data_IF_243134688213
#
_entry.id   IF_243134688213
#
_cell.length_a   1.000
_cell.length_b   1.000
_cell.length_c   1.000
_cell.angle_alpha   90.00
_cell.angle_beta   90.00
_cell.angle_gamma   90.00
#
_symmetry.space_group_name_H-M   'P 1'
#
loop_
_entity.id
_entity.type
_entity.pdbx_description
1 polymer ?
#
# COMPACT_ATOMS: atom_id res chain seq x y z
N UNK A 1 1.20 3.27 17.14
CA UNK A 1 0.58 2.55 18.23
C UNK A 1 0.42 0.85 18.13
N UNK A 2 0.19 0.02 18.87
CA UNK A 2 -0.16 -1.03 18.55
C UNK A 2 -1.31 -1.63 18.02
N UNK A 3 -1.70 -2.06 17.27
CA UNK A 3 -2.88 -2.46 16.93
C UNK A 3 -3.49 -3.37 17.98
N UNK A 4 -2.86 -4.11 19.07
CA UNK A 4 -4.12 -4.66 20.33
C UNK A 4 -4.26 -3.70 21.58
N UNK A 5 -4.06 -2.09 21.29
CA UNK A 5 -4.69 -1.47 21.88
C UNK A 5 -5.42 -0.97 22.01
N UNK A 6 -6.62 -1.46 22.44
CA UNK A 6 -7.94 -0.96 22.22
C UNK A 6 -8.05 0.44 23.33
N UNK A 7 -8.08 1.70 22.89
CA UNK A 7 -9.00 2.52 22.61
C UNK A 7 -11.12 3.23 22.92
N UNK A 8 -11.45 2.47 24.44
CA UNK A 8 -12.37 2.42 23.92
C UNK A 8 -12.96 4.18 24.81
N UNK A 9 -13.77 4.82 23.61
CA UNK A 9 -14.09 6.00 24.11
C UNK A 9 -15.65 5.53 24.85
N UNK A 10 -15.36 5.48 25.54
CA UNK A 10 -17.09 5.15 26.42
C UNK A 10 -17.99 6.71 26.75
N UNK A 11 -18.97 6.17 25.84
CA UNK A 11 -20.05 7.48 25.80
C UNK A 11 -21.83 6.86 26.57
N UNK A 12 -21.36 5.86 28.20
CA UNK A 12 -22.67 5.47 28.48
C UNK A 12 -23.74 4.20 27.48
N UNK A 13 -24.83 4.49 28.42
CA UNK A 13 -26.24 4.59 27.65
C UNK A 13 -26.61 5.01 26.64
N UNK A 14 -26.92 5.09 25.17
CA UNK A 14 -27.33 5.24 24.01
C UNK A 14 -28.28 6.19 24.42
N UNK A 15 -27.89 7.59 24.40
CA UNK A 15 -28.86 9.30 24.04
C UNK A 15 -28.10 10.24 23.99
N UNK A 16 -28.30 11.34 24.33
CA UNK A 16 -27.81 12.98 24.05
C UNK A 16 -27.25 12.98 25.59
N UNK A 17 -25.97 13.19 25.59
CA UNK A 17 -25.23 13.08 26.49
C UNK A 17 -23.95 14.42 26.15
N UNK A 18 -23.74 14.08 25.08
CA UNK A 18 -22.35 14.98 24.43
C UNK A 18 -22.61 15.13 22.83
N UNK A 19 -22.60 16.26 22.41
CA UNK A 19 -22.41 15.77 21.06
C UNK A 19 -20.64 16.49 20.24
N UNK A 20 -19.98 15.41 19.71
CA UNK A 20 -18.61 14.93 19.41
C UNK A 20 -18.43 15.43 17.81
N UNK A 21 -17.13 15.84 17.56
CA UNK A 21 -16.90 16.51 16.41
C UNK A 21 -15.37 15.68 16.29
N UNK A 22 -14.88 14.48 15.93
CA UNK A 22 -14.45 13.31 16.05
C UNK A 22 -13.79 12.78 14.29
N UNK A 23 -12.39 14.07 13.89
CA UNK A 23 -12.07 14.43 12.66
C UNK A 23 -10.62 13.23 12.43
N UNK A 24 -10.70 13.57 11.31
CA UNK A 24 -8.66 12.54 10.86
C UNK A 24 -8.77 11.67 12.20
N UNK A 25 -9.73 10.22 12.01
CA UNK A 25 -9.58 9.59 13.13
C UNK A 25 -8.39 8.78 12.38
N UNK A 26 -6.94 8.32 13.86
CA UNK A 26 -5.85 7.33 13.17
C UNK A 26 -6.35 6.61 14.13
N UNK A 27 -6.76 6.17 15.06
CA UNK A 27 -6.75 4.93 15.83
C UNK A 27 -8.69 4.30 15.79
N UNK A 28 -8.25 2.96 15.79
CA UNK A 28 -9.58 2.10 15.80
C UNK A 28 -10.19 2.21 16.73
N UNK A 29 -11.51 3.28 16.06
CA UNK A 29 -12.98 3.88 16.75
C UNK A 29 -13.91 2.71 16.56
N UNK A 30 -14.40 2.17 18.09
CA UNK A 30 -15.20 1.25 18.05
C UNK A 30 -16.69 1.81 18.32
N UNK A 31 -17.56 1.96 17.59
CA UNK A 31 -19.40 2.38 17.35
C UNK A 31 -20.34 1.90 18.48
N UNK A 32 -20.84 2.27 19.11
CA UNK A 32 -22.06 1.58 19.67
C UNK A 32 -22.88 1.11 18.64
N UNK A 33 -23.30 -0.32 18.78
CA UNK A 33 -23.94 -0.82 17.46
C UNK A 33 -23.98 -0.22 16.33
N UNK A 34 -22.51 0.03 16.09
CA UNK A 34 -21.88 0.69 14.78
C UNK A 34 -22.93 1.97 14.31
N UNK A 35 -23.42 2.45 15.13
CA UNK A 35 -23.82 4.17 15.32
C UNK A 35 -22.45 4.93 15.95
N UNK A 36 -22.84 6.31 15.12
CA UNK A 36 -22.26 7.14 15.63
C UNK A 36 -23.32 7.96 16.82
N UNK A 37 -22.98 8.34 17.98
CA UNK A 37 -23.53 8.94 18.98
C UNK A 37 -24.42 10.14 18.16
N UNK A 38 -25.98 10.28 18.58
CA UNK A 38 -26.66 11.57 18.02
C UNK A 38 -26.06 12.88 17.89
N UNK A 39 -26.38 13.47 16.82
CA UNK A 39 -25.88 14.86 16.45
C UNK A 39 -23.51 15.21 16.41
N UNK A 40 -23.18 13.59 16.60
CA UNK A 40 -22.13 13.45 16.66
C UNK A 40 -21.18 13.30 15.36
N UNK A 41 -20.75 13.79 14.73
CA UNK A 41 -19.70 13.76 13.47
C UNK A 41 -18.32 12.71 14.30
N UNK A 42 -18.40 11.86 13.81
CA UNK A 42 -17.13 10.78 14.22
C UNK A 42 -16.79 9.72 12.51
N UNK A 43 -15.77 10.44 12.17
CA UNK A 43 -15.48 9.86 10.79
C UNK A 43 -14.72 8.89 10.81
N UNK A 44 -14.66 7.84 10.01
CA UNK A 44 -14.30 6.44 10.16
C UNK A 44 -12.70 6.53 9.65
N UNK A 45 -11.66 5.66 10.35
CA UNK A 45 -10.18 5.32 10.72
C UNK A 45 -9.44 6.05 9.16
N UNK A 46 -8.90 6.91 9.31
CA UNK A 46 -7.97 7.31 7.60
C UNK A 46 -6.83 6.25 8.07
N UNK A 47 -6.82 4.77 8.30
CA UNK A 47 -5.66 4.14 8.61
C UNK A 47 -5.18 3.62 7.30
N UNK A 48 -4.13 2.86 7.26
CA UNK A 48 -3.55 1.65 6.61
C UNK A 48 -3.64 0.24 7.27
N UNK A 49 -4.58 -0.44 6.94
CA UNK A 49 -4.83 -2.07 7.82
C UNK A 49 -3.69 -3.03 8.88
N UNK A 50 -2.34 -1.96 8.13
CA UNK A 50 -1.35 -2.98 8.53
C UNK A 50 -0.42 -1.91 9.76
N UNK A 51 -1.33 -0.49 9.67
CA UNK A 51 -0.37 0.14 10.54
C UNK A 51 0.16 1.07 10.34
N UNK A 52 0.38 1.65 9.09
CA UNK A 52 1.17 2.41 8.48
C UNK A 52 0.72 3.88 8.42
N UNK A 53 1.15 4.75 8.73
CA UNK A 53 -0.08 5.79 9.08
C UNK A 53 0.61 7.07 7.85
N UNK A 54 -0.27 7.68 7.50
CA UNK A 54 0.31 9.09 6.63
C UNK A 54 1.08 9.84 7.21
N UNK A 55 1.62 10.37 6.55
CA UNK A 55 3.04 11.53 7.17
C UNK A 55 1.92 12.60 7.99
N UNK A 56 0.98 13.00 8.11
CA UNK A 56 0.37 13.99 8.59
C UNK A 56 0.08 13.31 10.54
N UNK A 57 -0.49 11.86 10.08
CA UNK A 57 -0.38 10.83 11.01
C UNK A 57 0.48 10.20 11.78
N UNK A 58 1.73 10.21 11.60
CA UNK A 58 3.31 9.99 11.63
C UNK A 58 3.63 11.33 12.44
N UNK A 59 3.36 12.16 11.63
CA UNK A 59 3.88 13.53 12.66
C UNK A 59 3.13 13.82 14.09
N UNK A 60 1.98 13.19 14.39
CA UNK A 60 1.48 13.31 15.47
C UNK A 60 2.16 12.05 16.35
N UNK A 61 2.51 11.30 16.12
CA UNK A 61 3.01 9.94 17.13
C UNK A 61 4.92 10.55 16.83
N UNK A 62 5.53 11.36 16.05
CA UNK A 62 6.88 11.39 15.99
C UNK A 62 6.61 12.63 16.94
N UNK A 63 5.73 13.85 17.35
CA UNK A 63 5.65 15.26 18.03
C UNK A 63 4.74 14.15 19.02
N UNK A 64 4.14 13.12 19.65
CA UNK A 64 3.80 12.75 20.75
C UNK A 64 4.52 13.12 21.95
N UNK A 65 4.01 13.94 22.92
CA UNK A 65 4.75 15.14 23.82
C UNK A 65 3.99 16.33 23.89
N UNK A 66 4.05 16.91 24.55
CA UNK A 66 3.36 18.33 24.53
C UNK A 66 3.83 19.20 24.06
N UNK A 67 5.45 19.34 24.16
CA UNK A 67 6.68 20.08 23.66
C UNK A 67 8.28 19.39 23.86
N UNK A 68 8.69 20.21 22.90
CA UNK A 68 10.34 19.79 23.30
C UNK A 68 10.92 18.97 24.37
N UNK A 69 10.33 19.71 25.52
CA UNK A 69 11.05 19.12 26.71
C UNK A 69 9.96 17.78 27.18
N UNK A 70 8.98 17.48 26.70
CA UNK A 70 8.03 16.57 26.94
C UNK A 70 7.70 15.28 25.65
N UNK A 71 8.84 15.36 24.68
CA UNK A 71 8.56 13.96 23.71
C UNK A 71 9.10 12.96 24.31
N UNK A 72 9.35 13.25 25.70
CA UNK A 72 10.06 11.93 26.49
C UNK A 72 9.23 11.39 27.50
N UNK A 73 8.07 11.02 27.25
CA UNK A 73 7.42 10.00 27.66
C UNK A 73 7.73 8.84 27.63
N UNK A 74 8.17 8.76 26.95
CA UNK A 74 8.75 7.07 26.98
C UNK A 74 10.52 7.81 27.17
N UNK A 75 11.38 7.15 27.67
CA UNK A 75 13.01 8.07 27.98
C UNK A 75 12.86 6.98 26.34
N UNK A 76 14.95 7.21 26.13
CA UNK A 76 15.04 7.17 25.35
C UNK A 76 16.39 5.72 25.35
N UNK A 77 16.81 5.58 26.45
CA UNK A 77 16.74 4.46 27.26
C UNK A 77 15.88 3.34 27.38
N UNK A 78 14.40 3.26 26.75
CA UNK A 78 13.67 2.34 27.09
C UNK A 78 13.44 1.54 25.85
N UNK A 79 13.81 2.14 25.02
CA UNK A 79 14.01 1.91 23.49
C UNK A 79 15.34 1.86 22.92
N UNK A 80 15.08 0.73 21.77
CA UNK A 80 16.60 0.62 20.51
C UNK A 80 16.41 2.10 20.09
N UNK A 81 17.89 2.81 19.72
CA UNK A 81 17.72 3.67 19.22
C UNK A 81 17.37 4.27 17.89
N UNK A 82 17.00 3.13 17.26
CA UNK A 82 16.55 3.22 15.88
C UNK A 82 15.41 3.02 15.74
N UNK A 83 14.02 2.76 16.96
CA UNK A 83 13.07 2.38 17.45
C UNK A 83 12.63 4.11 17.89
N UNK A 84 13.24 4.47 18.74
CA UNK A 84 13.32 6.69 19.17
C UNK A 84 13.61 6.90 17.98
N UNK A 85 14.31 6.88 17.31
CA UNK A 85 14.76 7.57 16.09
C UNK A 85 13.15 7.37 15.13
N UNK A 86 12.56 6.65 14.49
CA UNK A 86 11.35 6.13 14.16
C UNK A 86 10.26 5.24 14.82
N UNK A 87 9.55 5.84 15.49
CA UNK A 87 8.46 6.02 16.24
C UNK A 87 7.23 5.27 15.74
N UNK A 88 7.27 5.36 14.71
CA UNK A 88 6.09 5.11 14.05
C UNK A 88 5.82 4.70 12.86
N UNK A 89 5.23 3.13 11.62
CA UNK A 89 5.31 3.27 10.69
C UNK A 89 4.78 4.36 9.77
N UNK A 90 5.10 4.79 8.85
CA UNK A 90 4.83 5.65 7.90
C UNK A 90 4.93 5.99 6.67
N UNK A 91 3.90 6.32 5.57
CA UNK A 91 4.40 6.49 3.86
C UNK A 91 4.03 7.82 3.23
N UNK A 92 4.84 7.79 2.31
CA UNK A 92 4.58 9.04 1.66
C UNK A 92 3.46 9.47 0.74
N UNK A 93 2.87 10.22 0.57
CA UNK A 93 1.99 11.00 0.03
C UNK A 93 2.90 10.93 -1.45
N UNK A 94 2.40 11.27 -2.34
CA UNK A 94 3.19 11.68 -4.02
C UNK A 94 4.15 12.70 -4.00
N UNK A 95 4.04 13.75 -3.33
CA UNK A 95 4.99 14.68 -2.98
C UNK A 95 5.96 15.27 -2.27
N UNK A 96 6.03 14.25 -1.28
CA UNK A 96 7.09 14.43 -0.44
C UNK A 96 8.32 13.30 -0.37
N UNK A 97 9.67 13.88 -0.44
CA UNK A 97 10.44 13.20 -0.63
C UNK A 97 11.63 12.59 0.63
N UNK A 98 10.94 13.25 1.60
CA UNK A 98 11.41 12.90 3.24
C UNK A 98 10.59 12.37 4.27
N UNK A 99 11.13 11.94 5.39
CA UNK A 99 10.54 12.11 6.38
C UNK A 99 11.32 12.59 7.88
N UNK A 100 10.03 13.49 8.90
CA UNK A 100 11.02 14.02 9.82
C UNK A 100 10.89 12.46 10.84
N UNK A 101 12.41 12.74 11.16
CA UNK A 101 12.94 11.83 12.27
C UNK A 101 13.16 12.30 13.72
N UNK A 102 13.75 11.61 14.81
CA UNK A 102 13.51 12.13 15.88
C UNK A 102 15.46 12.89 16.08
N UNK A 103 15.85 13.42 16.43
CA UNK A 103 17.45 13.45 16.40
C UNK A 103 17.77 12.13 17.53
N UNK A 104 19.01 11.79 17.40
CA UNK A 104 19.87 10.84 18.34
C UNK A 104 20.86 11.80 19.28
N UNK A 105 20.78 13.24 18.62
CA UNK A 105 22.28 14.10 19.45
C UNK A 105 23.36 13.40 19.24
N UNK A 106 23.22 13.03 18.40
CA UNK A 106 25.13 11.99 18.36
C UNK A 106 25.59 12.76 16.89
N UNK A 107 25.99 13.66 16.42
CA UNK A 107 27.10 13.94 15.00
C UNK A 107 27.75 13.29 14.68
N UNK A 108 28.27 12.29 15.32
CA UNK A 108 29.23 10.62 15.12
C UNK A 108 28.15 9.41 14.18
N UNK A 109 26.82 9.48 14.58
CA UNK A 109 26.35 8.76 14.01
C UNK A 109 25.61 8.63 12.63
N UNK A 110 25.29 7.86 11.70
CA UNK A 110 24.51 8.18 10.63
C UNK A 110 23.21 7.75 10.73
N UNK A 111 22.05 7.60 10.37
CA UNK A 111 20.68 7.53 10.26
C UNK A 111 20.79 7.00 8.68
N UNK A 112 20.05 5.45 8.25
CA UNK A 112 20.07 5.35 7.23
C UNK A 112 18.68 4.59 7.23
N UNK A 113 17.96 4.77 6.01
CA UNK A 113 16.71 4.41 5.87
C UNK A 113 17.38 2.81 4.53
N UNK A 114 16.68 1.57 4.37
CA UNK A 114 17.60 0.28 4.26
C UNK A 114 16.63 -0.70 4.09
N UNK A 115 16.29 -1.40 3.38
CA UNK A 115 15.61 -3.33 3.54
C UNK A 115 15.66 -3.39 4.62
N UNK A 116 14.70 -4.03 5.08
CA UNK A 116 14.41 -5.26 5.92
C UNK A 116 16.41 -6.07 5.55
N UNK A 117 16.93 -7.19 6.43
CA UNK A 117 18.04 -7.58 6.33
C UNK A 117 19.59 -7.20 6.13
N UNK A 118 19.14 -5.56 5.84
CA UNK A 118 20.78 -4.84 5.13
C UNK A 118 21.71 -5.04 6.30
N UNK A 119 22.82 -5.69 5.65
CA UNK A 119 24.34 -5.69 6.50
C UNK A 119 25.31 -4.92 5.70
N UNK A 120 24.84 -4.39 4.56
CA UNK A 120 25.93 -3.06 3.75
C UNK A 120 25.12 -2.44 3.62
N UNK A 121 25.64 -1.04 4.10
CA UNK A 121 24.97 0.20 3.58
C UNK A 121 25.55 1.16 2.55
N UNK A 122 25.17 1.02 1.86
CA UNK A 122 25.21 1.94 0.11
C UNK A 122 24.26 2.69 -0.16
N UNK A 123 24.37 4.65 -0.39
CA UNK A 123 23.68 5.50 -0.77
C UNK A 123 22.95 4.95 -1.93
N UNK A 124 21.79 4.97 -2.62
CA UNK A 124 21.24 4.85 -4.36
C UNK A 124 19.58 4.69 -3.94
N UNK A 125 18.76 4.07 -4.87
CA UNK A 125 17.76 4.45 -5.24
C UNK A 125 16.93 3.46 -4.35
N UNK A 126 17.29 2.66 -3.27
CA UNK A 126 17.08 1.61 -2.55
C UNK A 126 17.39 2.02 -0.82
N UNK A 127 18.32 2.83 -0.57
CA UNK A 127 19.02 3.26 0.61
C UNK A 127 19.51 4.92 0.59
N UNK A 128 19.17 5.49 1.61
CA UNK A 128 19.27 6.61 1.69
C UNK A 128 19.86 7.35 3.20
N UNK A 129 20.81 7.89 3.34
CA UNK A 129 20.98 8.44 4.46
C UNK A 129 21.47 9.87 5.11
N UNK A 130 21.37 10.28 6.27
CA UNK A 130 21.94 11.58 6.67
C UNK A 130 22.39 11.52 8.09
N UNK A 131 22.73 12.53 8.71
CA UNK A 131 23.70 12.59 9.70
C UNK A 131 22.36 12.17 10.97
N UNK A 132 23.49 12.03 11.88
CA UNK A 132 22.67 11.30 13.38
C UNK A 132 22.25 12.66 14.48
N UNK A 133 22.43 13.79 13.62
CA UNK A 133 21.35 14.97 14.64
C UNK A 133 20.15 15.44 13.62
N UNK A 134 20.34 14.99 12.55
CA UNK A 134 19.47 15.58 11.67
C UNK A 134 17.84 14.99 11.81
N UNK A 135 16.90 16.06 11.85
CA UNK A 135 15.50 15.95 11.99
C UNK A 135 14.53 15.58 10.78
N UNK A 136 15.29 15.08 9.82
CA UNK A 136 14.47 14.72 8.56
C UNK A 136 15.60 13.62 7.69
N UNK A 137 15.19 12.74 7.34
CA UNK A 137 15.86 11.64 6.20
C UNK A 137 14.72 11.78 4.69
N UNK A 138 15.72 11.57 3.80
CA UNK A 138 15.21 11.70 2.03
C UNK A 138 14.72 10.09 2.28
N UNK A 139 13.86 10.08 1.54
CA UNK A 139 13.12 8.34 1.53
C UNK A 139 13.80 7.95 0.14
N UNK A 140 14.08 6.25 0.13
CA UNK A 140 14.62 5.93 -1.20
C UNK A 140 13.97 6.18 -2.35
N UNK A 141 14.08 6.42 -3.24
CA UNK A 141 13.40 6.85 -4.59
C UNK A 141 12.61 5.84 -5.47
N UNK A 142 13.17 4.24 -5.05
CA UNK A 142 12.46 3.32 -5.21
C UNK A 142 10.94 2.86 -4.43
N UNK A 143 10.01 2.62 -4.79
CA UNK A 143 9.39 1.88 -4.04
C UNK A 143 9.55 0.71 -2.88
N UNK A 144 8.85 0.66 -1.66
CA UNK A 144 9.02 -0.31 -1.00
C UNK A 144 8.95 -0.08 0.80
N UNK A 145 9.39 -0.77 1.00
CA UNK A 145 8.96 -0.50 2.84
C UNK A 145 10.39 -0.63 3.24
N UNK A 146 11.08 0.47 4.06
CA UNK A 146 12.38 0.63 4.47
C UNK A 146 12.36 0.70 5.78
N UNK A 147 13.48 0.16 6.35
CA UNK A 147 13.89 0.35 8.07
C UNK A 147 14.60 1.53 8.48
N UNK A 148 14.58 1.62 9.37
CA UNK A 148 15.56 3.00 10.17
C UNK A 148 16.57 2.22 10.94
N UNK A 149 17.59 2.28 10.31
CA UNK A 149 19.03 2.29 11.43
C UNK A 149 19.78 3.19 11.34
N UNK A 150 20.47 2.75 12.87
CA UNK A 150 21.44 3.92 13.28
C UNK A 150 22.85 3.07 13.33
N UNK A 151 23.89 3.72 12.20
CA UNK A 151 25.65 3.00 12.13
C UNK A 151 26.08 4.24 12.93
N UNK A 152 26.70 3.51 13.81
CA UNK A 152 27.96 4.70 14.71
C UNK A 152 29.49 4.59 14.14
N UNK A 153 30.23 5.49 14.23
CA UNK A 153 31.60 5.74 13.84
C UNK A 153 32.46 4.91 13.28
N UNK A 154 32.41 3.72 14.05
CA UNK A 154 32.78 2.46 13.75
C UNK A 154 32.62 1.66 12.61
N UNK A 155 31.07 2.30 12.16
CA UNK A 155 30.01 1.09 11.08
C UNK A 155 29.61 0.00 11.50
N UNK A 156 29.10 -0.29 12.87
CA UNK A 156 28.47 -1.38 13.53
C UNK A 156 26.85 -0.70 13.13
N UNK A 157 26.04 -1.10 12.84
CA UNK A 157 24.54 -1.18 12.65
C UNK A 157 23.79 -1.26 13.77
N UNK A 158 22.72 -0.68 14.44
CA UNK A 158 21.79 -0.86 15.06
C UNK A 158 20.91 -2.59 14.13
N UNK A 159 20.26 -2.92 14.96
CA UNK A 159 18.81 -3.75 14.69
C UNK A 159 18.35 -2.92 13.27
N UNK A 160 17.04 -3.33 12.70
CA UNK A 160 16.34 -2.80 12.12
C UNK A 160 15.24 -2.25 13.31
N UNK A 161 14.58 -1.07 12.56
CA UNK A 161 13.38 -0.21 13.74
C UNK A 161 12.33 -1.63 13.35
N UNK A 162 11.21 -1.48 14.40
CA UNK A 162 10.32 -2.21 14.35
C UNK A 162 9.26 -1.27 13.30
N UNK A 163 8.99 -0.20 13.60
CA UNK A 163 8.17 0.41 12.31
C UNK A 163 8.95 0.72 10.99
N UNK A 164 7.87 1.11 10.11
CA UNK A 164 8.64 0.66 8.92
C UNK A 164 8.14 2.49 8.05
N UNK A 165 9.32 3.18 6.68
CA UNK A 165 8.35 4.12 6.34
C UNK A 165 8.24 3.81 4.61
N UNK A 166 7.54 3.61 4.35
CA UNK A 166 6.46 3.19 2.68
C UNK A 166 6.73 3.76 1.90
N UNK A 167 7.73 3.74 0.72
CA UNK A 167 7.68 4.43 -0.35
C UNK A 167 6.31 3.63 -1.38
N UNK A 168 5.32 4.72 -1.65
CA UNK A 168 4.40 3.91 -2.57
C UNK A 168 5.23 4.14 -3.72
N UNK A 169 4.67 3.29 -4.71
CA UNK A 169 4.40 3.95 -6.22
C UNK A 169 3.66 5.01 -6.26
N UNK A 170 4.07 5.51 -7.48
CA UNK A 170 3.16 6.87 -8.02
C UNK A 170 2.01 6.18 -8.63
N UNK A 171 1.19 7.03 -8.47
CA UNK A 171 -0.32 6.94 -8.81
C UNK A 171 -0.12 7.18 -10.27
N UNK A 172 -1.18 5.97 -10.90
CA UNK A 172 -1.38 5.93 -12.33
C UNK A 172 -2.63 6.46 -12.62
N UNK A 173 -2.79 8.13 -13.38
CA UNK A 173 -3.50 8.65 -13.59
C UNK A 173 -4.62 8.02 -14.84
N UNK A 174 -6.04 7.85 -14.88
CA UNK A 174 -6.58 7.89 -16.05
C UNK A 174 -7.88 9.43 -16.38
N UNK A 175 -7.82 9.74 -17.37
CA UNK A 175 -8.01 10.93 -17.62
C UNK A 175 -10.18 10.50 -17.49
N UNK A 176 -10.70 11.84 -17.22
CA UNK A 176 -12.03 11.79 -17.68
C UNK A 176 -12.62 11.67 -19.05
N UNK A 177 -11.97 11.59 -19.76
CA UNK A 177 -12.32 11.26 -21.06
C UNK A 177 -11.86 10.20 -22.05
N UNK A 178 -11.01 8.92 -21.13
CA UNK A 178 -10.53 7.93 -21.35
C UNK A 178 -11.41 6.89 -21.92
N UNK A 179 -11.23 6.54 -22.99
CA UNK A 179 -12.04 5.08 -23.11
C UNK A 179 -12.50 3.99 -22.47
N UNK A 180 -11.61 4.02 -21.22
CA UNK A 180 -11.73 2.91 -20.50
C UNK A 180 -12.85 3.42 -19.24
N UNK A 181 -13.05 4.32 -18.90
CA UNK A 181 -14.50 5.00 -18.05
C UNK A 181 -15.66 4.56 -19.12
N UNK A 182 -16.31 4.46 -18.07
CA UNK A 182 -18.16 4.12 -18.36
C UNK A 182 -18.81 4.69 -17.96
N UNK A 183 -19.76 5.76 -18.61
CA UNK A 183 -20.70 6.82 -17.99
C UNK A 183 -22.03 6.08 -18.12
N UNK A 184 -22.85 6.17 -17.06
CA UNK A 184 -24.55 5.33 -17.46
C UNK A 184 -25.08 5.99 -18.21
N UNK A 185 -24.84 7.97 -18.41
CA UNK A 185 -25.50 8.72 -19.31
C UNK A 185 -25.01 9.15 -20.03
N UNK A 186 -25.22 10.44 -20.63
CA UNK A 186 -24.68 11.48 -21.69
C UNK A 186 -24.12 12.96 -19.87
N UNK A 187 -23.12 12.19 -19.60
CA UNK A 187 -22.10 13.85 -18.76
C UNK A 187 -21.97 15.07 -19.40
N UNK A 188 -22.00 15.63 -18.88
CA UNK A 188 -21.84 17.27 -19.26
C UNK A 188 -19.78 17.12 -19.47
N UNK A 189 -19.17 18.21 -20.08
CA UNK A 189 -17.66 18.08 -20.45
C UNK A 189 -17.29 19.53 -19.76
N UNK A 190 -16.29 20.46 -18.92
CA UNK A 190 -15.57 21.16 -19.18
C UNK A 190 -14.69 21.45 -18.98
N UNK A 191 -13.43 22.89 -19.49
CA UNK A 191 -11.94 22.31 -19.68
C UNK A 191 -11.73 23.66 -18.45
N UNK A 192 -10.35 23.12 -18.29
CA UNK A 192 -9.83 23.74 -17.55
C UNK A 192 -8.47 23.87 -17.31
N UNK A 193 -7.31 24.25 -17.78
CA UNK A 193 -6.07 24.20 -17.26
C UNK A 193 -5.07 23.41 -15.89
N UNK A 194 -6.19 23.56 -14.92
CA UNK A 194 -5.67 23.04 -13.33
C UNK A 194 -6.37 21.25 -13.69
N UNK A 195 -7.26 21.22 -14.63
CA UNK A 195 -7.62 19.73 -14.46
C UNK A 195 -6.79 18.83 -15.25
N UNK A 196 -6.49 17.41 -14.68
CA UNK A 196 -5.93 16.44 -15.43
C UNK A 196 -5.88 16.38 -16.52
N UNK A 197 -4.96 16.52 -17.91
CA UNK A 197 -5.31 16.85 -19.17
C UNK A 197 -5.82 17.80 -19.80
N UNK A 198 -6.60 18.71 -18.48
CA UNK A 198 -7.04 19.88 -19.10
C UNK A 198 -8.61 19.75 -19.27
N UNK A 199 -9.41 18.85 -18.57
CA UNK A 199 -10.59 18.73 -18.71
C UNK A 199 -11.41 18.15 -17.48
N UNK A 200 -12.44 17.89 -17.32
CA UNK A 200 -13.52 17.63 -16.40
C UNK A 200 -14.88 16.96 -16.97
N UNK A 201 -15.34 15.87 -16.79
CA UNK A 201 -16.92 15.04 -16.81
C UNK A 201 -17.46 15.79 -15.86
N UNK A 202 -18.59 16.18 -15.82
CA UNK A 202 -19.79 16.69 -14.98
C UNK A 202 -21.21 16.24 -14.89
N UNK A 203 -22.35 16.26 -14.10
CA UNK A 203 -23.49 16.17 -13.90
C UNK A 203 -23.84 16.46 -12.61
N UNK A 204 -25.27 16.96 -12.34
CA UNK A 204 -26.41 17.27 -11.44
C UNK A 204 -27.05 16.07 -11.28
N UNK A 205 -27.45 15.05 -11.91
CA UNK A 205 -28.65 14.42 -11.95
C UNK A 205 -28.54 13.23 -10.81
N UNK A 206 -29.26 12.38 -9.97
CA UNK A 206 -29.30 11.93 -8.90
C UNK A 206 -29.17 10.66 -9.51
N UNK A 207 -28.06 9.80 -9.13
CA UNK A 207 -28.03 8.17 -9.96
C UNK A 207 -26.93 8.46 -11.11
N UNK A 208 -26.58 9.72 -11.74
CA UNK A 208 -25.70 9.29 -13.09
C UNK A 208 -24.18 8.71 -11.86
N UNK A 209 -23.55 7.85 -12.86
CA UNK A 209 -22.12 7.54 -12.37
C UNK A 209 -21.68 7.35 -13.72
N UNK A 210 -20.01 7.10 -12.85
CA UNK A 210 -18.99 7.05 -13.82
C UNK A 210 -18.31 5.63 -13.32
N UNK A 211 -17.50 4.90 -13.71
CA UNK A 211 -17.20 3.56 -13.57
C UNK A 211 -15.41 3.43 -14.19
N UNK A 212 -14.95 2.76 -13.18
CA UNK A 212 -13.28 2.33 -13.77
C UNK A 212 -13.23 0.88 -13.53
N UNK A 213 -12.74 0.14 -14.46
CA UNK A 213 -12.18 -1.80 -14.12
C UNK A 213 -10.40 -1.06 -13.94
N UNK A 214 -10.04 -1.52 -13.09
CA UNK A 214 -8.90 -1.40 -13.43
C UNK A 214 -8.12 -2.45 -12.54
N UNK A 215 -6.53 -2.90 -12.46
CA UNK A 215 -5.67 -3.64 -12.01
C UNK A 215 -4.59 -3.44 -10.93
N UNK A 216 -5.21 -3.25 -9.61
CA UNK A 216 -4.09 -2.72 -9.23
C UNK A 216 -4.71 -2.99 -7.43
N UNK A 217 -3.50 -2.22 -6.71
CA UNK A 217 -3.79 -2.44 -4.85
C UNK A 217 -3.85 -0.87 -4.67
N UNK A 218 -4.71 -0.22 -5.45
CA UNK A 218 -5.62 1.25 -4.80
C UNK A 218 -5.87 1.77 -6.07
N UNK A 219 -7.51 2.55 -5.84
CA UNK A 219 -7.92 3.24 -6.67
C UNK A 219 -7.92 5.07 -5.52
N UNK A 220 -7.83 6.05 -6.74
CA UNK A 220 -8.62 7.22 -6.04
C UNK A 220 -9.36 7.94 -6.68
N UNK A 221 -10.69 8.53 -6.19
CA UNK A 221 -11.47 9.49 -7.35
C UNK A 221 -10.76 11.14 -7.24
N UNK A 222 -10.27 11.50 -8.09
CA UNK A 222 -10.13 12.82 -8.15
C UNK A 222 -11.02 13.94 -8.89
N UNK A 223 -11.38 14.74 -7.91
CA UNK A 223 -12.15 16.03 -8.71
C UNK A 223 -11.75 17.20 -7.76
N UNK A 224 -12.88 18.31 -7.44
CA UNK A 224 -12.46 19.38 -6.97
C UNK A 224 -13.36 19.75 -6.06
N UNK A 225 -13.40 20.54 -5.23
CA UNK A 225 -14.24 21.01 -4.29
C UNK A 225 -14.38 22.51 -4.59
N UNK A 226 -15.95 23.02 -4.56
CA UNK A 226 -16.00 24.48 -4.82
C UNK A 226 -17.59 24.63 -5.03
N UNK A 227 -18.01 26.15 -4.95
CA UNK A 227 -18.93 26.19 -4.07
C UNK A 227 -20.52 25.88 -4.98
N UNK A 228 -20.31 24.89 -5.98
CA UNK A 228 -21.43 24.47 -6.77
C UNK A 228 -21.35 22.92 -6.40
N UNK A 229 -20.97 22.29 -5.47
CA UNK A 229 -20.41 21.15 -5.47
C UNK A 229 -21.91 20.33 -4.69
N UNK A 230 -22.50 19.42 -5.33
CA UNK A 230 -22.70 18.37 -4.39
C UNK A 230 -22.27 16.92 -3.86
N UNK A 231 -23.09 16.11 -3.66
CA UNK A 231 -22.21 14.81 -2.89
C UNK A 231 -22.47 13.48 -3.59
N UNK A 232 -21.38 12.70 -3.67
CA UNK A 232 -21.10 11.44 -4.29
C UNK A 232 -20.90 10.08 -3.12
N UNK A 233 -21.40 9.00 -3.58
CA UNK A 233 -21.31 8.22 -3.12
C UNK A 233 -19.99 7.33 -3.85
N UNK A 234 -19.66 6.74 -3.46
CA UNK A 234 -18.33 5.49 -3.76
C UNK A 234 -18.77 4.13 -3.23
N UNK A 235 -18.89 3.31 -4.71
CA UNK A 235 -18.44 1.95 -4.70
C UNK A 235 -17.41 1.16 -5.29
N UNK A 236 -16.93 0.21 -4.70
CA UNK A 236 -15.36 -0.35 -4.90
C UNK A 236 -16.22 -1.63 -5.03
N UNK A 237 -15.85 -2.85 -5.93
CA UNK A 237 -15.94 -4.43 -6.57
C UNK A 237 -17.52 -4.56 -5.88
N UNK A 238 -18.93 -3.53 -6.48
CA UNK A 238 -19.97 -3.15 -6.13
C UNK A 238 -20.27 -3.38 -4.80
N UNK A 239 -19.49 -3.21 -3.72
CA UNK A 239 -19.77 -2.38 -2.52
C UNK A 239 -19.63 -1.33 -2.19
N UNK A 240 -20.85 -0.90 -1.07
CA UNK A 240 -20.65 0.42 -1.25
C UNK A 240 -19.65 1.01 0.15
N UNK A 241 -18.37 1.82 -0.28
CA UNK A 241 -17.05 1.41 0.63
C UNK A 241 -17.31 3.30 1.32
N UNK A 242 -18.16 4.45 0.46
CA UNK A 242 -18.52 5.88 1.33
C UNK A 242 -19.22 6.05 0.63
N UNK A 243 -20.23 7.01 1.56
CA UNK A 243 -21.25 7.19 1.36
C UNK A 243 -21.29 9.10 1.34
N UNK A 244 -22.00 9.99 0.99
CA UNK A 244 -21.96 11.42 1.08
C UNK A 244 -20.67 12.29 1.09
N UNK A 245 -19.59 12.04 -0.09
CA UNK A 245 -18.40 12.74 0.26
C UNK A 245 -18.95 14.07 -0.88
N UNK A 246 -18.88 14.98 0.61
CA UNK A 246 -19.33 16.40 0.09
C UNK A 246 -18.22 17.26 -0.36
N UNK A 247 -17.84 17.53 -1.75
CA UNK A 247 -17.77 18.31 -2.72
C UNK A 247 -17.82 19.75 -2.42
N UNK A 248 -18.61 20.14 -1.62
CA UNK A 248 -18.50 21.98 -1.31
C UNK A 248 -17.34 22.12 -0.64
N UNK A 249 -17.27 23.72 -1.03
CA UNK A 249 -15.79 24.14 -0.42
C UNK A 249 -16.20 25.90 -1.26
N UNK A 250 -16.30 26.63 -0.22
CA UNK A 250 -16.12 28.19 -0.52
C UNK A 250 -15.52 28.86 -1.41
N UNK A 251 -14.18 27.91 -1.86
CA UNK A 251 -13.51 28.67 -3.01
C UNK A 251 -13.01 27.32 -3.71
N UNK A 252 -12.38 27.69 -4.70
CA UNK A 252 -12.28 26.60 -5.79
C UNK A 252 -10.64 25.89 -5.36
N UNK A 253 -11.07 24.77 -5.45
CA UNK A 253 -9.54 23.79 -5.67
C UNK A 253 -9.35 22.98 -6.58
N UNK A 254 -8.78 22.67 -6.92
CA UNK A 254 -8.72 21.74 -8.45
C UNK A 254 -7.73 20.49 -7.89
N UNK A 255 -8.04 18.78 -8.57
CA UNK A 255 -7.12 17.77 -8.18
C UNK A 255 -7.25 17.63 -6.81
N UNK A 256 -8.30 17.60 -6.44
CA UNK A 256 -8.68 16.76 -4.45
C UNK A 256 -9.02 15.51 -4.98
N UNK A 257 -8.18 14.62 -4.41
CA UNK A 257 -8.32 13.52 -3.95
C UNK A 257 -9.76 13.26 -3.28
N UNK A 258 -10.95 13.30 -3.65
CA UNK A 258 -12.04 13.50 -2.88
C UNK A 258 -12.45 11.97 -2.00
N UNK A 259 -11.96 10.78 -2.40
CA UNK A 259 -11.57 9.25 -2.02
C UNK A 259 -10.70 8.68 -2.36
N UNK A 260 -9.84 8.41 -1.27
CA UNK A 260 -9.19 7.39 -1.93
C UNK A 260 -8.92 5.70 -1.15
N UNK A 261 -9.00 4.56 -1.93
CA UNK A 261 -8.63 3.46 -1.16
C UNK A 261 -7.41 2.42 -1.91
N UNK A 262 -6.63 2.56 -0.65
CA UNK A 262 -4.99 1.83 -0.74
C UNK A 262 -5.62 0.31 0.16
N UNK A 263 -4.39 -0.61 -0.36
CA UNK A 263 -4.51 -1.60 0.73
C UNK A 263 -5.51 -3.41 0.00
N UNK A 264 -6.07 -2.81 -1.37
CA UNK A 264 -7.00 -3.62 -1.73
C UNK A 264 -6.12 -4.54 -2.51
N UNK A 265 -6.92 -6.01 -3.57
CA UNK A 265 -6.22 -6.81 -3.75
C UNK A 265 -5.23 -6.52 -4.74
N UNK A 266 -3.95 -7.32 -5.13
CA UNK A 266 -3.50 -7.26 -6.16
C UNK A 266 -4.19 -8.12 -7.28
N UNK A 267 -5.06 -7.24 -8.04
CA UNK A 267 -5.65 -8.11 -9.35
C UNK A 267 -6.51 -7.02 -9.72
N UNK A 268 -7.96 -7.63 -10.10
CA UNK A 268 -9.04 -6.61 -11.16
C UNK A 268 -9.59 -6.27 -9.95
N UNK A 269 -10.36 -5.22 -10.18
CA UNK A 269 -11.04 -4.26 -9.02
C UNK A 269 -12.13 -3.36 -9.93
N UNK A 270 -13.41 -2.70 -9.67
CA UNK A 270 -14.05 -1.58 -10.29
C UNK A 270 -14.37 -0.73 -8.96
N UNK A 271 -14.40 0.56 -9.51
CA UNK A 271 -14.74 1.67 -8.98
C UNK A 271 -16.09 2.21 -9.42
N UNK A 272 -16.91 2.42 -8.88
CA UNK A 272 -18.12 3.06 -9.16
C UNK A 272 -18.38 4.54 -8.30
N UNK A 273 -18.42 5.65 -8.50
CA UNK A 273 -18.84 6.95 -8.41
C UNK A 273 -20.19 7.46 -8.56
N UNK A 274 -20.69 7.82 -7.77
CA UNK A 274 -22.59 8.03 -8.40
C UNK A 274 -22.91 9.24 -7.62
N UNK A 275 -23.11 10.18 -8.58
CA UNK A 275 -24.01 11.79 -8.40
C UNK A 275 -25.22 11.63 -7.15
N UNK A 276 -25.35 11.34 -5.99
CA UNK A 276 -26.33 11.72 -5.00
C UNK A 276 -27.54 12.68 -5.45
N UNK A 277 -27.40 13.96 -6.40
CA UNK A 277 -28.26 14.74 -6.16
C UNK A 277 -28.50 15.11 -5.06
N UNK A 278 -27.78 15.04 -3.62
CA UNK A 278 -27.87 16.05 -3.05
C UNK A 278 -26.67 17.16 -2.28
N UNK A 279 -26.37 18.06 -1.56
CA UNK A 279 -25.76 19.05 -1.65
C UNK A 279 -25.62 19.54 0.30
N UNK A 280 -24.47 20.13 0.53
CA UNK A 280 -24.74 20.87 1.56
C UNK A 280 -25.74 22.65 1.37
N UNK A 281 -26.27 22.69 2.54
CA UNK A 281 -26.88 23.95 2.52
C UNK A 281 -26.64 25.08 2.17
N UNK A 282 -25.24 25.00 2.07
CA UNK A 282 -24.34 26.24 1.17
C UNK A 282 -23.70 26.13 0.01
N UNK A 283 -24.37 25.10 -0.62
CA UNK A 283 -23.82 25.00 -1.90
C UNK A 283 -25.03 25.04 -2.67
N UNK A 284 -24.33 26.37 -3.83
CA UNK A 284 -25.48 27.21 -4.67
C UNK A 284 -26.08 25.75 -5.05
N UNK A 285 -25.64 24.57 -5.94
CA UNK A 285 -26.01 23.04 -6.88
C UNK A 285 -24.97 22.13 -6.57
N UNK A 286 -25.82 21.08 -6.81
CA UNK A 286 -25.92 19.63 -6.56
C UNK A 286 -24.21 19.00 -7.26
N UNK A 287 -23.82 19.44 -8.27
CA UNK A 287 -22.51 19.19 -9.69
C UNK A 287 -21.78 18.13 -8.44
N UNK A 288 -21.84 16.49 -9.17
CA UNK A 288 -20.68 16.08 -9.49
C UNK A 288 -19.93 16.35 -10.59
N UNK A 289 -18.53 16.48 -10.19
CA UNK A 289 -17.56 15.67 -11.60
C UNK A 289 -16.08 14.81 -11.12
N UNK A 290 -16.11 14.22 -11.99
CA UNK A 290 -14.88 13.20 -12.42
C UNK A 290 -13.80 14.30 -13.17
N UNK A 291 -12.56 14.37 -12.57
CA UNK A 291 -11.40 15.06 -13.17
C UNK A 291 -10.44 13.90 -13.66
N UNK A 292 -10.01 12.86 -12.85
CA UNK A 292 -9.71 11.50 -12.92
C UNK A 292 -9.85 10.89 -12.01
N UNK A 293 -9.22 9.44 -12.47
CA UNK A 293 -9.24 8.03 -11.74
C UNK A 293 -7.78 8.32 -11.24
N UNK A 294 -6.91 7.73 -10.23
CA UNK A 294 -5.83 7.66 -10.31
C UNK A 294 -5.49 6.57 -9.57
N UNK A 295 -4.70 5.32 -10.31
CA UNK A 295 -4.80 3.89 -9.18
C UNK A 295 -3.25 3.27 -9.21
N UNK A 296 -2.88 2.47 -8.08
CA UNK A 296 -1.53 2.05 -7.67
C UNK A 296 -1.84 0.16 -8.51
N UNK A 297 -1.10 0.59 -9.74
CA UNK A 297 -0.94 -0.11 -11.10
C UNK A 297 -0.68 -1.59 -10.01
N UNK A 298 -1.00 -2.79 -10.49
CA UNK A 298 -0.10 -4.06 -9.87
C UNK A 298 -0.24 -5.20 -10.89
N UNK A 299 0.36 -5.56 -11.71
CA UNK A 299 1.89 -5.08 -11.18
C UNK A 299 1.99 -4.13 -11.58
N UNK A 300 3.01 -3.18 -11.45
CA UNK A 300 3.35 -1.53 -12.22
C UNK A 300 3.90 -2.40 -13.11
N UNK A 301 4.01 -1.71 -14.63
CA UNK A 301 3.97 -1.71 -15.79
C UNK A 301 5.99 -1.83 -16.27
N UNK A 302 7.01 -3.02 -16.47
CA UNK A 302 8.49 -2.37 -16.49
C UNK A 302 8.89 -2.89 -15.39
N UNK A 303 8.37 -3.09 -14.14
CA UNK A 303 8.76 -3.32 -12.54
C UNK A 303 9.55 -4.70 -12.64
N UNK A 304 10.50 -4.78 -11.92
CA UNK A 304 11.08 -5.90 -11.29
C UNK A 304 10.86 -5.78 -9.69
N UNK A 305 10.31 -7.44 -9.01
CA UNK A 305 10.25 -7.17 -8.08
C UNK A 305 10.90 -8.53 -7.48
N UNK A 306 10.99 -8.44 -5.72
CA UNK A 306 11.64 -9.24 -5.24
C UNK A 306 10.19 -9.78 -4.34
N UNK A 307 10.14 -11.09 -3.77
CA UNK A 307 9.19 -11.64 -3.00
C UNK A 307 9.62 -12.16 -2.05
N UNK A 308 9.38 -11.65 -0.86
CA UNK A 308 9.61 -12.18 0.21
C UNK A 308 8.87 -12.73 0.93
N UNK A 309 9.28 -14.11 1.90
CA UNK A 309 8.37 -14.90 2.74
C UNK A 309 8.03 -14.45 4.32
N UNK A 310 7.07 -14.15 4.48
CA UNK A 310 6.40 -13.47 6.11
C UNK A 310 7.27 -14.07 7.16
N UNK A 311 7.36 -15.66 7.04
CA UNK A 311 7.82 -16.44 8.13
C UNK A 311 9.44 -16.47 8.20
N UNK A 312 10.31 -16.52 6.86
CA UNK A 312 11.44 -16.27 6.98
C UNK A 312 12.21 -15.09 6.86
N UNK A 313 11.29 -14.36 6.22
CA UNK A 313 11.91 -12.96 5.80
C UNK A 313 12.94 -12.93 4.30
N UNK A 314 12.96 -14.25 4.05
CA UNK A 314 13.83 -14.80 2.65
C UNK A 314 13.38 -14.39 1.40
N UNK A 315 14.04 -14.72 0.38
CA UNK A 315 13.38 -13.66 -0.92
C UNK A 315 13.55 -15.19 -1.95
N UNK A 316 12.22 -15.51 -2.68
CA UNK A 316 12.44 -16.02 -3.91
C UNK A 316 13.44 -16.24 -4.53
N UNK A 317 14.46 -17.10 -5.19
CA UNK A 317 15.20 -17.10 -5.76
C UNK A 317 15.53 -18.22 -6.78
N UNK A 318 16.29 -18.00 -7.32
CA UNK A 318 16.56 -18.99 -8.32
C UNK A 318 17.90 -20.04 -8.31
N UNK A 319 17.65 -20.72 -7.74
CA UNK A 319 19.36 -22.26 -7.14
C UNK A 319 20.29 -21.76 -7.59
N UNK A 320 21.57 -20.93 -7.30
CA UNK A 320 22.66 -21.04 -7.96
C UNK A 320 22.53 -19.99 -9.26
N UNK A 321 21.61 -19.15 -9.55
CA UNK A 321 21.44 -18.22 -10.10
C UNK A 321 21.11 -18.89 -11.72
N UNK A 322 20.98 -20.11 -11.89
CA UNK A 322 20.98 -21.21 -13.21
C UNK A 322 20.07 -20.31 -13.89
N UNK A 323 20.30 -20.69 -15.39
CA UNK A 323 19.22 -20.46 -16.27
C UNK A 323 18.69 -21.41 -17.19
N UNK A 324 18.60 -22.88 -16.78
CA UNK A 324 18.44 -24.28 -17.04
C UNK A 324 16.93 -23.95 -16.79
N UNK A 325 16.23 -24.99 -17.98
CA UNK A 325 14.50 -25.43 -17.18
C UNK A 325 15.20 -26.47 -16.11
N UNK A 326 13.96 -26.36 -15.53
CA UNK A 326 13.86 -27.46 -13.77
C UNK A 326 14.51 -26.84 -12.83
N UNK A 327 15.41 -25.87 -12.93
CA UNK A 327 16.19 -25.52 -12.03
C UNK A 327 15.66 -24.80 -10.48
N UNK A 328 15.57 -25.53 -9.65
CA UNK A 328 14.80 -25.30 -8.18
C UNK A 328 14.66 -23.53 -8.06
N UNK A 329 13.40 -23.25 -7.60
CA UNK A 329 13.18 -21.88 -6.69
C UNK A 329 13.26 -22.22 -5.80
N UNK A 330 13.88 -21.40 -4.54
CA UNK A 330 13.81 -22.00 -3.29
C UNK A 330 13.88 -20.21 -2.67
N UNK A 331 13.83 -20.53 -1.53
CA UNK A 331 14.49 -19.05 -0.64
C UNK A 331 15.56 -19.09 -0.05
N UNK A 332 16.00 -17.92 -0.36
CA UNK A 332 17.83 -17.70 0.30
C UNK A 332 17.66 -16.17 0.92
N UNK A 333 18.82 -15.70 1.41
CA UNK A 333 18.92 -14.45 2.57
C UNK A 333 18.77 -13.17 0.70
N UNK A 334 18.28 -12.42 1.28
CA UNK A 334 17.75 -11.12 0.16
C UNK A 334 18.97 -10.67 -0.54
N UNK A 335 19.85 -10.68 -1.34
CA UNK A 335 21.40 -10.24 -1.27
C UNK A 335 20.65 -9.20 -2.75
N UNK A 336 19.78 -9.02 -3.44
CA UNK A 336 19.55 -8.05 -3.84
C UNK A 336 20.40 -8.64 -5.85
N UNK A 337 20.98 -9.56 -6.01
CA UNK A 337 21.24 -10.50 -7.23
C UNK A 337 20.23 -10.45 -8.11
N UNK A 338 20.63 -10.56 -9.36
CA UNK A 338 19.49 -10.58 -10.40
C UNK A 338 18.52 -12.17 -10.36
N UNK A 339 18.88 -12.81 -9.68
CA UNK A 339 18.23 -14.23 -10.01
C UNK A 339 17.10 -14.49 -8.84
N UNK A 340 17.06 -13.39 -7.94
CA UNK A 340 15.96 -12.88 -6.88
C UNK A 340 14.96 -11.96 -7.67
N UNK A 341 15.25 -11.10 -8.28
CA UNK A 341 14.51 -10.23 -8.86
C UNK A 341 13.59 -11.11 -10.19
N UNK A 342 12.20 -10.37 -10.25
CA UNK A 342 10.60 -10.91 -10.77
C UNK A 342 10.43 -10.29 -11.69
N UNK A 343 10.04 -10.67 -12.95
CA UNK A 343 9.13 -9.49 -13.77
C UNK A 343 7.78 -9.79 -13.42
N UNK A 344 6.59 -9.64 -13.08
CA UNK A 344 5.33 -9.73 -13.35
C UNK A 344 4.76 -9.28 -13.97
N UNK A 345 4.28 -10.30 -15.34
CA UNK A 345 3.44 -10.07 -16.58
C UNK A 345 2.20 -10.27 -16.82
N UNK A 346 1.16 -9.47 -17.03
CA UNK A 346 -0.07 -10.15 -16.97
C UNK A 346 -0.27 -11.18 -18.45
N UNK A 347 -1.04 -11.64 -18.22
CA UNK A 347 -1.30 -12.73 -19.02
C UNK A 347 -3.26 -12.16 -19.49
N UNK A 348 -3.40 -13.00 -21.11
CA UNK A 348 -4.79 -12.29 -21.14
C UNK A 348 -5.85 -13.27 -20.38
N UNK A 349 -6.12 -14.02 -19.34
CA UNK A 349 -6.83 -14.51 -18.71
C UNK A 349 -7.29 -13.73 -17.39
N UNK A 350 -6.48 -12.47 -17.31
CA UNK A 350 -6.45 -11.71 -15.92
C UNK A 350 -5.28 -12.31 -15.03
N UNK A 351 -4.71 -13.30 -15.49
CA UNK A 351 -3.47 -13.79 -14.66
C UNK A 351 -2.44 -13.31 -14.35
N UNK A 352 -1.24 -13.45 -14.11
CA UNK A 352 0.11 -13.39 -14.42
C UNK A 352 1.07 -14.50 -14.40
N UNK A 353 2.04 -14.04 -15.34
CA UNK A 353 3.34 -14.78 -15.29
C UNK A 353 4.32 -14.52 -14.42
N UNK A 354 5.09 -15.06 -13.22
CA UNK A 354 6.53 -14.59 -12.60
C UNK A 354 7.23 -14.97 -13.35
N UNK A 355 7.82 -14.30 -13.86
CA UNK A 355 9.30 -14.32 -14.61
C UNK A 355 10.95 -13.80 -14.27
N UNK A 356 11.47 -14.59 -14.09
CA UNK A 356 13.09 -14.57 -13.62
C UNK A 356 13.73 -13.57 -14.64
N UNK A 357 13.96 -12.41 -13.71
CA UNK A 357 14.90 -11.55 -14.52
C UNK A 357 16.30 -11.81 -15.16
N UNK A 358 16.63 -13.13 -14.36
CA UNK A 358 18.29 -13.70 -14.77
C UNK A 358 18.52 -14.85 -16.18
N UNK A 359 17.12 -15.09 -15.90
CA UNK A 359 17.02 -16.06 -17.53
C UNK A 359 15.60 -15.99 -18.23
N UNK A 360 14.80 -15.24 -17.83
CA UNK A 360 13.57 -14.98 -18.52
C UNK A 360 12.50 -16.06 -18.56
N UNK A 361 12.87 -16.87 -17.90
CA UNK A 361 11.84 -18.02 -17.73
C UNK A 361 10.61 -17.68 -16.67
N UNK A 362 9.72 -18.55 -16.99
CA UNK A 362 8.24 -17.98 -15.74
C UNK A 362 8.40 -19.04 -14.63
N UNK A 363 8.15 -18.84 -13.52
CA UNK A 363 7.75 -19.73 -12.02
C UNK A 363 6.68 -20.80 -12.33
N UNK A 364 6.98 -22.14 -12.87
CA UNK A 364 6.17 -23.06 -13.18
C UNK A 364 6.40 -24.04 -11.81
N UNK A 365 4.77 -25.09 -11.60
CA UNK A 365 4.59 -25.67 -10.93
C UNK A 365 5.15 -27.05 -11.52
N UNK A 366 6.10 -28.11 -10.96
CA UNK A 366 6.79 -28.86 -12.20
C UNK A 366 5.96 -29.96 -12.37
N UNK A 367 5.84 -30.20 -13.86
CA UNK A 367 5.19 -30.98 -14.03
C UNK A 367 3.61 -31.03 -14.54
N UNK A 368 3.37 -29.19 -14.30
CA UNK A 368 1.64 -29.14 -13.92
C UNK A 368 0.76 -30.17 -12.97
N UNK A 369 2.02 -30.53 -11.91
CA UNK A 369 1.06 -31.21 -11.20
C UNK A 369 0.12 -30.26 -9.91
N UNK A 370 -0.76 -31.48 -9.33
CA UNK A 370 -1.72 -30.79 -8.40
C UNK A 370 -1.68 -31.03 -6.96
N UNK A 371 -0.50 -31.45 -6.54
CA UNK A 371 -0.15 -31.95 -5.18
C UNK A 371 0.07 -30.85 -4.61
N UNK A 372 -0.27 -31.44 -3.39
CA UNK A 372 0.43 -31.34 -2.39
C UNK A 372 2.18 -31.08 -2.30
N UNK A 373 2.83 -30.33 -1.98
CA UNK A 373 4.29 -30.76 -1.86
C UNK A 373 4.64 -30.19 -3.25
N UNK A 374 4.36 -30.34 -4.61
CA UNK A 374 4.74 -30.23 -5.68
C UNK A 374 6.07 -29.37 -5.53
N UNK A 375 6.98 -29.50 -6.49
CA UNK A 375 7.85 -28.30 -6.41
C UNK A 375 7.79 -27.33 -7.69
N UNK A 376 8.24 -25.92 -6.98
CA UNK A 376 8.24 -24.85 -7.74
C UNK A 376 9.58 -24.75 -8.60
N UNK A 377 9.44 -24.41 -10.13
CA UNK A 377 10.61 -24.57 -10.95
C UNK A 377 10.88 -23.27 -11.83
N UNK A 378 11.77 -22.97 -12.59
CA UNK A 378 11.60 -22.12 -13.62
C UNK A 378 11.37 -23.48 -14.59
N UNK A 379 10.66 -22.63 -15.69
CA UNK A 379 10.51 -23.68 -16.74
C UNK A 379 10.39 -22.38 -18.16
N UNK A 380 11.01 -23.24 -19.25
CA UNK A 380 10.62 -22.12 -20.42
C UNK A 380 8.89 -21.98 -20.97
N UNK A 381 8.92 -20.88 -20.84
CA UNK A 381 7.24 -20.67 -21.29
C UNK A 381 6.77 -21.25 -22.14
N UNK A 382 5.37 -21.86 -21.77
CA UNK A 382 4.65 -22.63 -22.79
C UNK A 382 2.99 -21.77 -22.58
N UNK A 383 3.35 -21.08 -22.26
CA UNK A 383 1.36 -20.14 -21.08
C UNK A 383 0.90 -21.05 -20.86
N UNK A 384 1.02 -22.28 -20.32
CA UNK A 384 0.48 -23.53 -19.64
C UNK A 384 -0.06 -22.89 -18.00
N UNK A 385 -1.35 -23.14 -17.91
CA UNK A 385 -1.86 -22.71 -16.43
C UNK A 385 -1.03 -23.21 -15.12
N UNK A 386 -0.26 -23.87 -15.43
CA UNK A 386 0.91 -24.32 -14.20
C UNK A 386 2.38 -23.25 -14.10
N UNK A 387 2.05 -22.27 -15.02
CA UNK A 387 3.20 -20.81 -15.10
C UNK A 387 2.19 -19.66 -14.83
N UNK A 388 0.66 -19.93 -14.56
CA UNK A 388 0.05 -18.80 -14.33
C UNK A 388 -0.22 -18.03 -12.78
N UNK A 389 -0.49 -17.35 -12.35
CA UNK A 389 -0.16 -17.15 -10.93
C UNK A 389 -1.47 -15.98 -10.67
N UNK A 390 -2.00 -16.11 -9.87
CA UNK A 390 -3.18 -15.02 -9.37
C UNK A 390 -2.60 -14.43 -7.64
N UNK A 391 -2.62 -13.25 -7.58
CA UNK A 391 -2.12 -12.58 -6.51
C UNK A 391 -3.32 -12.01 -5.11
N UNK A 392 -3.09 -13.10 -4.39
CA UNK A 392 -5.04 -12.66 -3.17
C UNK A 392 -4.47 -12.03 -2.13
N UNK A 393 -4.48 -10.76 -1.69
CA UNK A 393 -4.07 -9.93 -0.73
C UNK A 393 -4.95 -11.01 0.33
N UNK A 394 -4.24 -10.65 2.15
CA UNK A 394 -4.15 -10.82 2.82
C UNK A 394 -4.36 -10.05 3.95
N UNK A 395 -4.54 -8.48 3.13
CA UNK A 395 -4.08 -7.44 4.16
C UNK A 395 -2.82 -7.30 4.41
N UNK A 396 -2.55 -6.17 4.92
CA UNK A 396 -1.38 -5.61 5.49
C UNK A 396 0.47 -5.77 4.66
N UNK A 397 -0.20 -5.54 3.36
CA UNK A 397 1.26 -5.69 1.68
C UNK A 397 1.09 -7.23 2.08
N UNK A 398 0.61 -8.59 2.59
CA UNK A 398 0.68 -9.09 2.34
C UNK A 398 -0.02 -10.29 1.08
N UNK A 399 0.55 -11.17 0.56
CA UNK A 399 -0.25 -11.87 -0.66
C UNK A 399 0.20 -13.46 -0.30
N UNK A 400 -1.39 -13.94 -0.80
CA UNK A 400 -1.23 -15.59 -1.51
C UNK A 400 -0.69 -15.64 -3.05
N UNK A 401 0.18 -16.68 -3.29
CA UNK A 401 0.29 -16.56 -4.96
C UNK A 401 0.17 -18.18 -5.25
N UNK A 402 -1.62 -18.02 -5.66
CA UNK A 402 -2.48 -18.79 -5.85
C UNK A 402 -2.19 -19.28 -7.38
N UNK A 403 -1.89 -20.68 -7.89
CA UNK A 403 -1.24 -21.17 -8.72
C UNK A 403 -2.90 -21.20 -9.41
N UNK A 404 -3.03 -20.86 -11.06
CA UNK A 404 -4.23 -20.98 -11.98
C UNK A 404 -4.48 -22.32 -12.71
N UNK A 405 -3.90 -23.52 -12.22
CA UNK A 405 -4.29 -24.64 -12.62
C UNK A 405 -4.20 -25.53 -11.54
N UNK A 406 -4.09 -25.59 -9.96
CA UNK A 406 -4.44 -26.47 -9.28
C UNK A 406 -5.03 -25.62 -8.54
N UNK A 407 -4.57 -24.32 -8.41
CA UNK A 407 -5.63 -23.41 -7.15
C UNK A 407 -5.49 -23.50 -5.75
N UNK A 408 -3.55 -24.17 -5.92
CA UNK A 408 -2.79 -23.98 -4.02
C UNK A 408 -2.26 -22.86 -4.60
N UNK A 409 -1.38 -22.95 -3.22
CA UNK A 409 -0.66 -21.29 -2.52
C UNK A 409 0.67 -22.19 -3.09
N UNK A 410 1.50 -21.02 -3.70
CA UNK A 410 2.87 -21.14 -3.16
C UNK A 410 3.54 -20.91 -2.12
N UNK A 411 3.98 -21.80 -1.79
CA UNK A 411 4.47 -21.70 0.22
C UNK A 411 6.11 -22.70 0.21
N UNK A 412 6.77 -21.92 1.29
CA UNK A 412 8.25 -22.77 1.89
C UNK A 412 8.27 -24.02 1.98
N UNK A 413 8.59 -24.74 1.79
CA UNK A 413 8.71 -26.36 2.10
C UNK A 413 8.60 -26.56 3.79
N UNK A 414 7.78 -27.30 4.27
CA UNK A 414 7.61 -27.75 5.64
C UNK A 414 8.14 -26.02 6.51
N UNK A 415 7.17 -25.54 5.81
CA UNK A 415 7.98 -23.93 6.39
C UNK A 415 8.95 -23.55 6.99
N UNK A 416 10.18 -24.00 6.67
CA UNK A 416 11.22 -23.77 6.60
C UNK A 416 12.02 -22.31 7.41
N UNK A 417 12.62 -21.92 7.89
CA UNK A 417 13.13 -20.71 7.81
C UNK A 417 14.69 -20.92 7.48
N UNK A 418 15.25 -22.01 6.66
CA UNK A 418 16.66 -21.60 6.12
C UNK A 418 16.66 -21.55 5.06
N UNK A 419 17.73 -20.83 4.48
CA UNK A 419 18.20 -20.90 3.11
C UNK A 419 18.51 -22.11 2.51
N UNK A 420 18.31 -22.52 1.32
CA UNK A 420 18.04 -23.10 0.34
C UNK A 420 16.72 -23.92 0.52
N UNK A 421 15.76 -23.78 1.20
CA UNK A 421 14.50 -24.37 1.43
C UNK A 421 13.70 -24.04 -0.19
N UNK A 422 13.23 -25.44 -0.87
CA UNK A 422 12.12 -25.67 -1.80
C UNK A 422 11.00 -24.93 -1.83
N UNK A 423 10.89 -24.31 -2.57
CA UNK A 423 9.08 -23.70 -2.80
C UNK A 423 8.77 -24.77 -3.67
N UNK A 424 7.02 -24.70 -3.05
CA UNK A 424 6.40 -25.47 -3.62
C UNK A 424 5.35 -24.87 -3.48
N UNK A 425 3.69 -25.79 -3.84
CA UNK A 425 2.39 -25.25 -4.28
C UNK A 425 1.81 -26.20 -2.84
N UNK A 426 0.99 -26.09 -2.03
CA UNK A 426 0.11 -26.64 -1.18
C UNK A 426 -1.07 -26.06 -0.64
N UNK A 427 -2.10 -27.07 -0.36
CA UNK A 427 -3.09 -26.22 0.10
C UNK A 427 -3.87 -25.24 1.16
N UNK A 428 -4.10 -24.18 0.56
CA UNK A 428 -3.61 -22.81 1.33
C UNK A 428 -4.60 -23.05 3.17
N UNK A 429 -3.86 -22.79 3.84
CA UNK A 429 -4.25 -23.19 5.13
C UNK A 429 -3.43 -21.71 6.24
N UNK A 430 -3.74 -20.51 5.69
CA UNK A 430 -2.94 -19.38 6.30
C UNK A 430 -1.89 -19.34 7.09
N UNK A 431 -0.65 -20.28 6.83
CA UNK A 431 0.39 -20.08 7.63
C UNK A 431 1.20 -19.10 6.55
N UNK A 432 2.02 -18.74 7.89
CA UNK A 432 2.86 -17.33 7.29
C UNK A 432 3.87 -17.84 6.20
N UNK A 433 4.34 -18.83 6.19
CA UNK A 433 5.04 -19.45 5.18
C UNK A 433 4.31 -19.93 3.92
N UNK A 434 2.89 -19.20 3.82
CA UNK A 434 2.33 -18.89 2.61
C UNK A 434 2.30 -17.93 2.15
N UNK A 435 2.07 -16.71 2.81
CA UNK A 435 1.98 -15.22 2.61
C UNK A 435 3.44 -14.70 2.22
N UNK A 436 3.66 -14.20 1.58
CA UNK A 436 4.42 -13.14 0.56
C UNK A 436 4.49 -11.38 0.52
N UNK A 437 5.55 -11.13 0.59
CA UNK A 437 5.69 -9.36 0.43
C UNK A 437 6.22 -9.30 -0.78
N UNK A 438 5.89 -8.22 -1.73
CA UNK A 438 5.93 -8.30 -3.02
C UNK A 438 6.69 -6.79 -3.09
N UNK A 439 8.06 -6.69 -3.51
CA UNK A 439 8.96 -5.43 -3.20
C UNK A 439 9.57 -4.93 -4.69
N UNK A 440 9.03 -3.72 -5.05
CA UNK A 440 9.66 -3.23 -6.19
C UNK A 440 11.13 -3.37 -6.22
N UNK A 441 11.84 -3.97 -7.21
CA UNK A 441 13.11 -3.43 -7.33
C UNK A 441 13.44 -2.48 -8.75
N UNK A 442 14.64 -1.40 -9.33
CA UNK A 442 14.77 -0.72 -10.15
C UNK A 442 16.04 -1.42 -10.85
#
# INVERSE_FOLDING_TARGET
MDPNVLYTINSGTWGQQHDLNITNTYGTSNKIANKNVPNSTIQDVQVSADGVWPSPAYSIALNAGLEDAYKDVVPPTSLGMQDYVLPASTFLSSGASSVPVRSTGDSTKTLWLAPSGTTSFAAGPTMTRTGGTATTISVPSSAGDYHLYVVDAQGNASAPSKSIVRRQQPWSYVDDKDPQLTYNTSWSNANDANDYNGSESYTSRAGDYVQYAFTGTGVRYISMKQPNMGKVDVYVDGSLVQSGIDAYAPSVTKQVPLFEKSGLAAGPHTIKVVCTGTKNTSASNTICALDAFATNPFPAANTSYKILNKNSGMAADVSGASTTDGASILQWNDSGAVNQHWQVSAAADGSFKIISQNSGKPMDVYGASTADGASVVQWTDNNGANQHWTFVTTGNGYYKIKNVNSGKVLAVSGSSTTAGAQLVQTTDNGADSQLWQIFQVS
#
